data_IF_736001400934
#
_entry.id   IF_736001400934
#
_cell.length_a   1.000
_cell.length_b   1.000
_cell.length_c   1.000
_cell.angle_alpha   90.00
_cell.angle_beta   90.00
_cell.angle_gamma   90.00
#
_symmetry.space_group_name_H-M   'P 1'
#
loop_
_entity.id
_entity.type
_entity.pdbx_description
1 polymer ?
#
# COMPACT_ATOMS: atom_id res chain seq x y z
N UNK A 1 7.14 -36.55 -6.23
CA UNK A 1 5.73 -36.51 -6.88
C UNK A 1 4.92 -37.54 -6.30
N UNK A 2 4.06 -36.28 -6.01
CA UNK A 2 3.40 -37.13 -5.06
C UNK A 2 2.01 -37.17 -5.76
N UNK A 3 0.94 -38.40 -6.54
CA UNK A 3 0.15 -38.59 -6.80
C UNK A 3 -0.62 -39.07 -6.01
N UNK A 4 -2.27 -38.12 -5.80
CA UNK A 4 -3.16 -39.10 -4.94
C UNK A 4 -2.60 -40.39 -4.63
N UNK A 5 -2.94 -40.92 -3.52
CA UNK A 5 -2.74 -42.17 -2.95
C UNK A 5 -3.57 -43.84 -3.75
N UNK A 6 -4.36 -42.92 -4.41
CA UNK A 6 -5.25 -44.27 -5.42
C UNK A 6 -4.32 -44.22 -7.05
N UNK A 7 -3.72 -44.73 -7.14
CA UNK A 7 -2.70 -44.93 -8.28
C UNK A 7 -4.17 -45.97 -9.14
N UNK A 8 -4.43 -45.53 -10.49
CA UNK A 8 -5.66 -46.30 -10.89
C UNK A 8 -5.21 -47.56 -11.10
N UNK A 9 -5.80 -48.45 -10.76
CA UNK A 9 -5.43 -50.09 -11.09
C UNK A 9 -5.46 -50.11 -12.67
N UNK A 10 -4.31 -50.73 -13.15
CA UNK A 10 -4.55 -51.15 -14.36
C UNK A 10 -5.00 -52.30 -15.10
N UNK A 11 -5.36 -52.62 -14.22
CA UNK A 11 -7.36 -53.40 -14.48
C UNK A 11 -8.58 -52.39 -15.00
N UNK A 12 -8.61 -51.54 -14.63
CA UNK A 12 -9.56 -50.32 -14.76
C UNK A 12 -9.52 -50.07 -16.42
N UNK A 13 -8.24 -49.79 -16.57
CA UNK A 13 -7.93 -49.22 -17.84
C UNK A 13 -7.65 -50.34 -18.90
N UNK A 14 -7.90 -51.60 -18.69
CA UNK A 14 -7.81 -52.63 -19.93
C UNK A 14 -9.27 -52.89 -20.52
N UNK A 15 -10.38 -52.10 -19.64
CA UNK A 15 -11.39 -52.65 -20.31
C UNK A 15 -12.33 -51.84 -20.73
N UNK A 16 -12.04 -50.81 -21.85
CA UNK A 16 -12.78 -49.90 -22.90
C UNK A 16 -11.68 -49.35 -23.68
N UNK A 17 -12.09 -49.57 -24.75
CA UNK A 17 -11.34 -48.80 -25.71
C UNK A 17 -11.72 -47.24 -26.31
N UNK A 18 -13.18 -47.08 -25.28
CA UNK A 18 -13.88 -46.20 -25.27
C UNK A 18 -14.29 -45.20 -24.41
N UNK A 19 -13.35 -45.64 -23.47
CA UNK A 19 -13.68 -45.01 -21.92
C UNK A 19 -13.17 -43.66 -21.43
N UNK A 20 -13.33 -42.49 -21.39
CA UNK A 20 -12.35 -41.47 -20.54
C UNK A 20 -12.20 -41.73 -19.30
N UNK A 21 -10.83 -42.35 -19.00
CA UNK A 21 -10.33 -42.51 -17.60
C UNK A 21 -10.01 -41.00 -16.63
N UNK A 22 -10.52 -40.84 -16.25
CA UNK A 22 -10.30 -39.19 -15.07
C UNK A 22 -8.97 -39.55 -13.86
N UNK A 23 -8.13 -38.79 -14.15
CA UNK A 23 -7.41 -38.83 -13.14
C UNK A 23 -7.73 -37.36 -12.14
N UNK A 24 -7.36 -36.61 -10.81
CA UNK A 24 -8.00 -35.59 -10.68
C UNK A 24 -6.20 -35.72 -10.08
N UNK A 25 -5.81 -34.44 -9.90
CA UNK A 25 -4.51 -34.16 -9.21
C UNK A 25 -4.65 -32.94 -8.24
N UNK A 26 -4.94 -33.66 -7.00
CA UNK A 26 -5.10 -32.56 -5.96
C UNK A 26 -4.09 -31.73 -5.71
N UNK A 27 -5.40 -29.84 -5.36
CA UNK A 27 -4.05 -28.92 -5.40
C UNK A 27 -3.34 -28.66 -4.02
N UNK A 28 -3.92 -29.79 -2.87
CA UNK A 28 -3.31 -29.43 -2.09
C UNK A 28 -2.47 -30.38 -1.49
N UNK A 29 -1.95 -31.53 -2.44
CA UNK A 29 -0.58 -32.29 -3.03
C UNK A 29 0.34 -31.94 -3.59
N UNK A 30 0.19 -31.24 -4.76
CA UNK A 30 0.64 -30.59 -5.17
C UNK A 30 0.60 -29.32 -5.73
N UNK A 31 1.26 -28.44 -5.08
CA UNK A 31 1.01 -26.64 -4.77
C UNK A 31 2.43 -26.38 -5.41
N UNK A 32 2.32 -26.31 -6.75
CA UNK A 32 3.91 -26.30 -7.16
C UNK A 32 3.75 -25.85 -8.70
N UNK A 33 4.65 -24.79 -9.32
CA UNK A 33 4.55 -24.69 -10.54
C UNK A 33 5.69 -25.98 -11.70
N UNK A 34 5.50 -26.66 -11.62
CA UNK A 34 6.42 -27.96 -11.94
C UNK A 34 5.82 -28.91 -11.28
N UNK A 35 4.61 -28.79 -11.87
CA UNK A 35 3.75 -30.72 -12.01
C UNK A 35 3.87 -31.12 -13.38
N UNK A 36 4.21 -32.35 -12.83
CA UNK A 36 4.19 -33.47 -14.42
C UNK A 36 3.19 -34.60 -14.66
N UNK A 37 2.64 -34.45 -15.26
CA UNK A 37 1.64 -35.57 -15.36
C UNK A 37 2.23 -36.30 -16.70
N UNK A 38 2.67 -37.40 -15.82
CA UNK A 38 3.42 -38.21 -17.49
C UNK A 38 2.61 -39.82 -17.25
N UNK A 39 2.10 -39.88 -18.45
CA UNK A 39 1.17 -41.47 -18.82
C UNK A 39 2.19 -42.47 -19.78
N UNK A 40 2.05 -43.09 -19.33
CA UNK A 40 2.86 -44.38 -20.34
C UNK A 40 1.83 -45.59 -20.76
N UNK A 41 1.79 -45.91 -21.62
CA UNK A 41 0.54 -47.07 -22.22
C UNK A 41 1.27 -47.53 -23.24
N UNK A 42 1.42 -49.03 -23.32
CA UNK A 42 2.30 -50.12 -23.60
C UNK A 42 1.40 -50.99 -23.94
N UNK A 43 1.23 -51.61 -25.03
CA UNK A 43 0.65 -52.58 -26.24
C UNK A 43 0.61 -53.96 -25.32
N UNK A 44 -0.35 -55.09 -26.11
CA UNK A 44 0.03 -56.63 -25.81
C UNK A 44 1.90 -56.82 -26.70
N UNK A 45 1.94 -55.99 -27.56
CA UNK A 45 3.40 -56.40 -28.83
C UNK A 45 4.70 -55.60 -27.87
N UNK A 46 3.96 -54.76 -26.92
CA UNK A 46 5.45 -54.41 -26.46
C UNK A 46 5.57 -52.75 -26.61
N UNK A 47 5.04 -52.49 -27.72
CA UNK A 47 5.01 -51.06 -28.43
C UNK A 47 4.26 -50.37 -27.10
N UNK A 48 5.47 -48.87 -27.03
CA UNK A 48 4.81 -48.08 -26.14
C UNK A 48 4.43 -46.67 -26.51
N UNK A 49 3.76 -45.56 -25.64
CA UNK A 49 4.22 -44.45 -26.04
C UNK A 49 3.90 -43.79 -24.51
N UNK A 50 4.67 -42.35 -24.51
CA UNK A 50 4.84 -41.84 -23.55
C UNK A 50 4.13 -40.71 -23.89
N UNK A 51 3.57 -39.70 -22.97
CA UNK A 51 3.13 -38.24 -22.61
C UNK A 51 3.38 -37.56 -21.74
N UNK A 52 4.27 -36.69 -21.54
CA UNK A 52 4.22 -35.66 -20.27
C UNK A 52 3.50 -34.33 -20.67
N UNK A 53 2.33 -33.46 -19.88
CA UNK A 53 1.51 -32.80 -19.59
C UNK A 53 2.59 -31.79 -17.90
N UNK A 54 2.86 -30.40 -18.46
CA UNK A 54 3.41 -29.81 -17.37
C UNK A 54 2.22 -28.50 -17.23
N UNK A 55 2.22 -28.56 -15.86
CA UNK A 55 1.29 -27.73 -14.96
C UNK A 55 1.76 -26.69 -14.06
N UNK A 56 1.27 -26.08 -13.98
CA UNK A 56 1.42 -25.08 -12.44
C UNK A 56 0.09 -25.27 -11.84
N UNK A 57 -0.06 -25.69 -10.51
CA UNK A 57 -0.94 -25.43 -8.91
C UNK A 57 -0.52 -24.25 -8.16
N UNK A 58 -1.24 -23.41 -7.97
CA UNK A 58 -1.34 -22.83 -6.69
C UNK A 58 -2.49 -22.17 -6.28
N UNK A 59 -2.24 -22.88 -5.12
CA UNK A 59 -3.32 -22.09 -3.78
C UNK A 59 -2.69 -21.53 -2.62
N UNK A 60 -1.47 -20.87 -3.13
CA UNK A 60 -1.16 -20.13 -1.93
C UNK A 60 -1.40 -18.65 -2.17
N UNK A 61 -2.13 -17.96 -1.05
CA UNK A 61 -2.51 -16.50 -1.53
C UNK A 61 -0.83 -15.63 -0.66
N UNK A 62 -0.77 -14.51 -2.15
CA UNK A 62 0.25 -13.61 -2.32
C UNK A 62 -0.16 -12.69 -0.75
N UNK A 63 0.99 -12.28 0.09
CA UNK A 63 1.40 -11.88 1.38
C UNK A 63 1.72 -10.66 1.16
N UNK A 64 0.88 -9.41 1.57
CA UNK A 64 1.81 -8.13 1.31
C UNK A 64 2.04 -7.48 2.54
N UNK A 65 2.99 -6.53 2.51
CA UNK A 65 3.38 -5.35 3.44
C UNK A 65 3.63 -4.64 2.94
N UNK A 66 3.27 -3.42 4.01
CA UNK A 66 3.74 -2.13 4.06
C UNK A 66 4.49 -1.46 4.75
N UNK A 67 5.14 -1.28 4.86
CA UNK A 67 6.40 -0.17 5.85
C UNK A 67 6.23 1.47 4.89
N UNK A 68 6.26 2.30 5.98
CA UNK A 68 6.79 3.48 5.68
C UNK A 68 8.35 4.09 6.19
N UNK A 69 8.79 5.12 5.57
CA UNK A 69 10.24 5.42 5.98
C UNK A 69 10.25 6.59 6.62
N UNK A 70 8.86 7.30 6.73
CA UNK A 70 8.30 8.18 7.80
C UNK A 70 7.72 7.92 9.11
N UNK A 71 7.50 7.80 9.83
CA UNK A 71 6.81 7.29 11.01
C UNK A 71 6.58 8.65 12.28
N UNK A 72 7.30 9.48 11.94
CA UNK A 72 7.36 10.90 12.99
C UNK A 72 6.13 11.60 12.71
N UNK A 73 4.88 11.60 13.44
CA UNK A 73 4.07 12.49 13.46
C UNK A 73 3.77 13.86 14.37
N UNK A 74 3.30 15.00 14.02
CA UNK A 74 2.96 15.76 15.46
C UNK A 74 1.58 15.58 15.70
N UNK A 75 0.60 15.15 15.04
CA UNK A 75 -0.41 15.04 15.10
C UNK A 75 -0.80 13.83 14.75
N UNK A 76 -1.63 12.94 15.26
CA UNK A 76 -2.06 11.77 14.59
C UNK A 76 -1.66 11.56 13.53
N UNK A 77 -2.44 11.53 11.86
CA UNK A 77 -1.87 11.40 10.83
C UNK A 77 -1.16 12.65 10.19
N UNK A 78 -0.83 13.38 10.63
CA UNK A 78 -0.28 14.68 9.80
C UNK A 78 1.26 14.70 10.18
N UNK A 79 2.00 14.43 8.54
CA UNK A 79 3.58 14.73 8.74
C UNK A 79 3.93 15.62 7.86
N UNK A 80 5.01 16.34 8.52
CA UNK A 80 5.59 17.90 7.93
C UNK A 80 6.42 17.63 6.96
N UNK A 81 6.83 16.06 7.16
CA UNK A 81 7.61 15.60 5.59
C UNK A 81 7.53 14.49 4.50
N UNK A 82 7.90 14.77 3.64
CA UNK A 82 7.61 13.74 3.10
C UNK A 82 7.76 12.16 3.45
N UNK A 83 6.86 11.56 2.82
CA UNK A 83 6.65 9.96 3.18
C UNK A 83 6.47 9.16 2.02
N UNK A 84 7.47 8.17 2.09
CA UNK A 84 7.66 6.54 1.03
C UNK A 84 6.84 5.74 1.75
N UNK A 85 5.74 5.14 0.71
CA UNK A 85 5.56 3.76 1.53
C UNK A 85 6.47 2.32 0.09
N UNK A 86 6.83 1.74 1.17
CA UNK A 86 7.19 0.31 0.46
C UNK A 86 6.35 -0.58 0.75
N UNK A 87 5.72 -1.16 -0.88
CA UNK A 87 5.05 -2.32 -0.77
C UNK A 87 5.70 -3.36 -0.92
N UNK A 88 6.01 -4.77 -0.14
CA UNK A 88 6.73 -5.89 -0.49
C UNK A 88 5.27 -6.59 -0.83
N UNK A 89 5.55 -7.65 -1.58
CA UNK A 89 4.43 -8.80 -1.82
C UNK A 89 5.39 -10.00 -1.94
N UNK A 90 4.92 -10.70 -1.24
CA UNK A 90 5.78 -12.66 -0.94
C UNK A 90 4.80 -13.46 -1.60
N UNK A 91 5.08 -13.95 -3.01
CA UNK A 91 4.58 -14.71 -4.00
C UNK A 91 5.15 -15.56 -5.11
N UNK A 92 5.28 -16.58 -5.55
CA UNK A 92 5.70 -16.97 -6.72
C UNK A 92 5.41 -16.54 -8.33
N UNK A 93 4.01 -17.10 -8.04
CA UNK A 93 3.48 -16.10 -9.60
C UNK A 93 2.45 -14.68 -9.40
N UNK A 94 3.60 -14.03 -9.12
CA UNK A 94 3.05 -12.41 -9.19
C UNK A 94 2.61 -12.04 -10.39
N UNK A 95 1.59 -11.59 -10.56
CA UNK A 95 1.43 -10.38 -11.74
C UNK A 95 1.53 -9.04 -11.55
N UNK A 96 1.56 -8.18 -11.66
CA UNK A 96 1.67 -6.28 -11.52
C UNK A 96 0.96 -5.98 -12.00
N UNK A 97 0.13 -6.47 -13.29
CA UNK A 97 -1.07 -6.37 -13.60
C UNK A 97 -2.18 -6.62 -12.61
N UNK A 98 -2.64 -7.78 -11.86
CA UNK A 98 -3.50 -7.75 -10.90
C UNK A 98 -3.38 -7.09 -9.65
N UNK A 99 -2.51 -6.60 -9.25
CA UNK A 99 -2.41 -5.78 -8.16
C UNK A 99 -3.08 -4.24 -8.48
N UNK A 100 -3.90 -3.82 -8.09
CA UNK A 100 -4.32 -2.19 -7.92
C UNK A 100 -4.17 -1.60 -6.64
N UNK A 101 -3.52 -0.57 -7.04
CA UNK A 101 -2.81 0.40 -5.72
C UNK A 101 -3.81 1.68 -6.18
N UNK A 102 -4.56 2.02 -5.43
CA UNK A 102 -5.31 3.25 -5.58
C UNK A 102 -4.84 4.58 -4.67
N UNK A 103 -4.50 5.60 -4.87
CA UNK A 103 -4.16 6.97 -4.32
C UNK A 103 -5.45 7.56 -4.17
N UNK A 104 -6.15 7.96 -3.15
CA UNK A 104 -6.92 8.91 -3.27
C UNK A 104 -7.32 10.38 -2.59
N UNK A 105 -7.83 11.31 -2.97
CA UNK A 105 -8.03 12.42 -1.67
C UNK A 105 -9.43 12.51 -1.33
N UNK A 106 -9.36 12.03 0.06
CA UNK A 106 -10.93 12.11 0.69
C UNK A 106 -11.30 13.13 0.95
N UNK A 107 -11.17 14.20 -0.04
CA UNK A 107 -11.35 15.74 -0.11
C UNK A 107 -13.58 15.34 0.12
N UNK A 108 -13.32 16.42 1.52
CA UNK A 108 -15.08 16.71 1.84
C UNK A 108 -15.68 17.30 1.23
N UNK A 109 -16.93 16.20 0.94
CA UNK A 109 -18.26 16.41 0.20
C UNK A 109 -18.49 16.40 -0.85
N UNK A 110 -16.90 16.08 -2.12
CA UNK A 110 -16.77 15.86 -3.56
C UNK A 110 -16.81 14.46 -4.26
N UNK A 111 -16.95 13.37 -3.27
CA UNK A 111 -16.54 12.42 -4.08
C UNK A 111 -14.55 11.79 -3.87
N UNK A 112 -14.82 10.75 -3.86
CA UNK A 112 -13.23 10.34 -3.94
C UNK A 112 -12.45 10.52 -5.15
N UNK A 113 -11.29 11.23 -5.21
CA UNK A 113 -10.48 11.68 -6.24
C UNK A 113 -8.97 10.74 -6.44
N UNK A 114 -9.44 10.11 -7.79
CA UNK A 114 -7.57 9.19 -7.67
C UNK A 114 -6.50 10.85 -7.69
N UNK A 115 -5.55 10.21 -7.47
CA UNK A 115 -4.30 11.09 -7.18
C UNK A 115 -3.44 10.52 -7.96
N UNK A 116 -2.76 11.14 -9.08
CA UNK A 116 -1.40 10.45 -9.18
C UNK A 116 -0.40 11.06 -9.05
N UNK A 117 0.26 10.07 -8.05
CA UNK A 117 1.06 10.09 -6.85
C UNK A 117 2.44 9.09 -7.48
N UNK A 118 3.88 9.48 -8.07
CA UNK A 118 5.28 8.70 -8.34
C UNK A 118 5.04 7.55 -7.36
N UNK A 119 5.36 6.44 -8.29
CA UNK A 119 5.52 5.22 -7.87
C UNK A 119 6.31 4.20 -9.02
N UNK A 120 7.39 3.24 -8.11
CA UNK A 120 8.04 2.74 -9.07
C UNK A 120 7.20 1.24 -9.38
N UNK A 121 7.95 0.71 -10.80
CA UNK A 121 7.29 -0.72 -11.09
C UNK A 121 7.72 -1.60 -9.45
N UNK A 122 6.58 -2.72 -9.76
CA UNK A 122 7.07 -4.09 -9.16
C UNK A 122 8.76 -4.39 -9.66
N UNK A 123 9.59 -5.06 -8.81
CA UNK A 123 11.01 -5.04 -8.87
C UNK A 123 11.36 -6.67 -7.84
N UNK A 124 11.31 -7.94 -8.75
CA UNK A 124 12.02 -8.81 -7.75
C UNK A 124 13.18 -8.55 -7.03
N UNK A 125 12.95 -8.86 -5.54
CA UNK A 125 14.32 -8.27 -5.10
C UNK A 125 14.89 -9.58 -4.49
N UNK A 126 14.29 -10.77 -4.12
CA UNK A 126 14.77 -11.99 -3.60
C UNK A 126 14.23 -12.78 -3.43
N UNK A 127 14.59 -14.20 -2.62
CA UNK A 127 13.94 -15.55 -2.44
C UNK A 127 13.52 -16.41 -4.16
N UNK A 128 12.41 -17.63 -3.17
CA UNK A 128 12.23 -18.28 -4.41
C UNK A 128 11.03 -19.08 -4.26
N UNK A 129 10.77 -20.08 -5.15
CA UNK A 129 9.20 -20.38 -4.45
C UNK A 129 8.62 -19.47 -4.25
N UNK A 130 7.61 -19.95 -3.15
CA UNK A 130 6.18 -18.92 -2.42
C UNK A 130 6.95 -17.54 -1.58
N UNK A 131 7.97 -17.69 -1.15
CA UNK A 131 9.13 -16.90 -0.65
C UNK A 131 9.54 -15.96 -1.93
N UNK A 132 9.37 -15.84 -3.08
CA UNK A 132 9.51 -14.60 -3.80
C UNK A 132 9.61 -13.77 -3.41
N UNK A 133 10.69 -12.45 -3.11
CA UNK A 133 10.23 -11.07 -3.06
C UNK A 133 9.70 -10.11 -4.10
N UNK A 134 8.83 -9.55 -3.91
CA UNK A 134 8.53 -8.05 -5.09
C UNK A 134 8.27 -7.06 -4.31
N UNK A 135 8.95 -5.27 -4.70
CA UNK A 135 8.55 -4.85 -4.02
C UNK A 135 8.34 -3.14 -4.76
N UNK A 136 7.62 -2.40 -4.76
CA UNK A 136 6.97 -1.04 -5.21
C UNK A 136 7.73 -0.03 -3.90
N UNK A 137 7.87 0.92 -4.68
CA UNK A 137 7.64 2.38 -4.09
C UNK A 137 6.70 3.59 -3.81
N UNK A 138 6.24 4.33 -3.19
CA UNK A 138 5.47 5.44 -3.77
C UNK A 138 5.72 6.30 -2.24
N UNK A 139 6.09 7.69 -3.36
CA UNK A 139 6.60 8.97 -2.95
C UNK A 139 5.44 9.85 -2.82
N UNK A 140 5.06 10.25 -1.40
CA UNK A 140 4.35 11.06 -0.99
C UNK A 140 4.88 12.68 -0.95
N UNK A 141 5.13 13.22 -2.08
CA UNK A 141 5.96 14.20 -1.92
C UNK A 141 5.50 15.74 -1.92
N UNK A 142 4.26 15.49 -1.91
CA UNK A 142 3.21 16.98 -2.00
C UNK A 142 2.33 16.46 -0.95
N UNK A 143 1.93 18.06 -0.27
CA UNK A 143 1.17 18.17 0.45
C UNK A 143 -0.15 18.37 -0.24
N UNK A 144 -1.32 16.86 0.79
CA UNK A 144 -2.05 16.68 0.38
C UNK A 144 -2.52 15.81 1.30
N UNK A 145 -3.90 15.30 1.34
CA UNK A 145 -4.60 14.42 2.18
C UNK A 145 -5.02 13.40 1.51
N UNK A 146 -4.81 12.11 1.76
CA UNK A 146 -4.14 10.35 1.13
C UNK A 146 -4.81 9.55 1.86
N UNK A 147 -5.39 8.97 0.65
CA UNK A 147 -5.95 7.11 1.52
C UNK A 147 -5.28 6.31 0.56
N UNK A 148 -4.87 5.18 0.85
CA UNK A 148 -3.85 4.13 0.19
C UNK A 148 -5.17 3.16 0.32
N UNK A 149 -5.27 2.34 -0.85
CA UNK A 149 -5.84 1.33 -0.83
C UNK A 149 -4.97 0.14 -1.66
N UNK A 150 -4.65 -1.55 -1.20
CA UNK A 150 -4.42 -1.86 -1.61
C UNK A 150 -4.97 -3.05 -1.97
N UNK A 151 -5.25 -3.83 -3.26
CA UNK A 151 -5.71 -5.28 -3.69
C UNK A 151 -5.10 -5.72 -4.52
N UNK A 152 -5.22 -7.33 -4.57
CA UNK A 152 -4.40 -8.40 -5.52
C UNK A 152 -4.91 -9.21 -6.13
N UNK A 153 -4.55 -9.90 -6.73
CA UNK A 153 -4.49 -11.37 -6.83
C UNK A 153 -3.16 -12.08 -7.54
N UNK A 154 -3.25 -13.46 -7.50
CA UNK A 154 -1.79 -14.18 -8.22
C UNK A 154 -2.05 -14.20 -9.36
N UNK A 155 -1.38 -14.95 -10.51
CA UNK A 155 -1.55 -15.59 -11.71
C UNK A 155 -2.98 -16.79 -11.91
N UNK A 156 -3.04 -17.85 -10.96
CA UNK A 156 -3.37 -18.49 -10.41
C UNK A 156 -5.25 -18.38 -9.41
N UNK A 157 -5.38 -16.47 -9.40
CA UNK A 157 -6.87 -15.86 -9.33
C UNK A 157 -6.54 -16.32 -7.73
N UNK A 158 -5.60 -16.65 -6.89
CA UNK A 158 -6.06 -16.31 -5.54
C UNK A 158 -5.68 -14.82 -5.06
N UNK A 159 -6.74 -14.75 -4.11
CA UNK A 159 -6.92 -13.21 -3.51
C UNK A 159 -5.78 -13.03 -2.36
N UNK A 160 -5.14 -12.18 -2.42
CA UNK A 160 -4.31 -11.32 -1.32
C UNK A 160 -4.51 -11.71 0.13
N UNK A 161 -3.78 -11.69 1.21
CA UNK A 161 -4.25 -11.91 2.52
C UNK A 161 -4.52 -10.57 2.91
N UNK A 162 -5.47 -10.53 4.08
CA UNK A 162 -5.10 -9.30 4.69
C UNK A 162 -3.92 -8.68 4.87
N UNK A 163 -3.82 -7.19 4.54
CA UNK A 163 -2.13 -6.06 4.61
C UNK A 163 -1.95 -6.68 6.13
N UNK A 164 -0.49 -6.43 6.13
CA UNK A 164 0.33 -6.79 7.36
C UNK A 164 1.36 -5.46 7.34
N UNK A 165 1.08 -4.92 8.27
CA UNK A 165 2.15 -3.38 8.45
C UNK A 165 3.76 -4.00 9.21
N UNK A 166 4.72 -3.25 8.57
CA UNK A 166 5.88 -3.82 8.97
C UNK A 166 6.04 -3.27 10.92
N UNK A 167 6.35 -4.03 11.11
CA UNK A 167 6.97 -3.90 12.65
C UNK A 167 7.57 -1.92 12.71
N UNK A 168 7.35 -1.18 13.70
CA UNK A 168 7.73 0.08 13.79
C UNK A 168 7.00 1.07 12.46
N UNK A 169 6.70 0.27 12.19
CA UNK A 169 5.58 1.30 10.97
C UNK A 169 4.26 1.78 11.32
N UNK A 170 4.07 3.30 11.49
CA UNK A 170 2.65 3.72 12.12
C UNK A 170 1.62 3.34 10.82
N UNK A 171 0.76 2.41 11.26
CA UNK A 171 -0.62 1.66 10.69
C UNK A 171 -1.44 2.92 10.48
N UNK A 172 -1.20 3.66 9.24
CA UNK A 172 -2.36 4.63 8.21
C UNK A 172 -2.03 4.63 6.76
N UNK A 173 -3.50 4.17 6.86
CA UNK A 173 -3.90 3.93 5.02
C UNK A 173 -4.08 5.49 4.92
N UNK A 174 -4.83 6.13 5.48
CA UNK A 174 -5.14 7.98 5.29
C UNK A 174 -4.12 8.44 6.60
N UNK A 175 -3.78 9.34 5.80
CA UNK A 175 -3.03 10.48 6.84
C UNK A 175 -2.42 11.72 5.36
N UNK A 176 -2.35 13.18 6.28
CA UNK A 176 -2.28 14.24 5.29
C UNK A 176 -0.18 13.85 5.17
N UNK A 177 -0.03 14.89 4.27
CA UNK A 177 1.12 15.35 4.41
C UNK A 177 1.24 17.11 4.28
N UNK A 178 2.25 17.78 5.09
CA UNK A 178 1.42 19.16 5.05
C UNK A 178 2.74 19.90 5.48
N UNK A 179 3.83 20.04 4.54
CA UNK A 179 4.94 21.29 4.78
C UNK A 179 4.89 22.49 4.91
N UNK A 180 3.65 22.72 4.57
CA UNK A 180 3.45 24.53 3.99
C UNK A 180 3.25 25.16 5.69
N UNK A 181 3.93 26.34 6.30
CA UNK A 181 3.70 27.00 7.30
C UNK A 181 2.56 27.53 7.01
N UNK A 182 2.08 27.93 8.18
CA UNK A 182 0.73 28.85 8.27
C UNK A 182 1.57 30.49 8.58
N UNK A 183 0.78 30.96 7.14
CA UNK A 183 0.87 32.75 7.28
C UNK A 183 0.23 33.65 8.00
N UNK A 184 1.21 34.47 8.75
CA UNK A 184 0.95 35.47 9.68
C UNK A 184 0.40 36.71 8.67
N UNK A 185 -0.21 37.44 9.33
CA UNK A 185 -0.72 38.70 9.42
C UNK A 185 -1.85 39.50 9.97
N UNK A 186 -0.41 40.80 10.40
CA UNK A 186 -1.43 41.75 11.55
C UNK A 186 -1.82 43.09 10.79
N UNK A 187 -2.57 43.60 11.16
CA UNK A 187 -3.25 45.02 10.50
C UNK A 187 -4.00 45.75 11.75
N UNK A 188 -3.71 46.86 11.85
CA UNK A 188 -3.79 47.73 12.51
C UNK A 188 -5.25 49.01 12.65
N UNK A 189 -6.32 49.00 13.45
CA UNK A 189 -7.00 49.54 13.17
C UNK A 189 -6.94 51.44 13.19
N UNK A 190 -5.93 51.93 14.14
CA UNK A 190 -5.78 52.87 13.96
C UNK A 190 -3.90 53.20 13.40
N UNK A 191 -3.31 53.84 12.46
CA UNK A 191 -2.40 53.74 11.17
C UNK A 191 -2.02 55.46 11.65
N UNK A 192 -2.84 56.35 12.46
CA UNK A 192 -2.37 57.68 12.18
C UNK A 192 -1.60 58.14 13.03
N UNK A 193 -0.57 58.09 12.73
CA UNK A 193 0.56 58.53 13.69
C UNK A 193 0.96 60.01 14.07
N UNK A 194 1.61 60.18 14.78
CA UNK A 194 1.84 61.81 15.72
C UNK A 194 3.17 61.99 13.96
N UNK A 195 4.22 61.06 14.65
CA UNK A 195 5.48 61.10 14.21
C UNK A 195 5.76 59.57 14.06
N UNK A 196 6.24 59.34 12.80
CA UNK A 196 6.70 57.88 12.20
C UNK A 196 5.74 56.43 13.10
N UNK A 197 6.29 56.06 14.31
CA UNK A 197 5.60 55.13 14.96
C UNK A 197 5.31 55.42 16.44
N UNK A 198 4.97 57.08 16.66
CA UNK A 198 4.49 57.45 17.81
C UNK A 198 3.09 57.69 17.96
N UNK A 199 1.92 56.87 18.64
CA UNK A 199 0.94 56.95 18.70
C UNK A 199 0.31 57.59 19.90
N UNK A 200 -0.20 58.43 19.81
CA UNK A 200 -1.10 59.11 21.25
C UNK A 200 -2.43 58.41 21.68
N UNK A 201 -2.99 57.45 20.71
CA UNK A 201 -4.46 56.55 21.10
C UNK A 201 -3.64 55.13 20.98
N UNK A 202 -4.44 54.66 22.04
CA UNK A 202 -4.33 53.10 21.51
C UNK A 202 -4.45 52.12 20.11
N UNK A 203 -3.94 51.29 19.87
CA UNK A 203 -4.32 51.15 18.62
C UNK A 203 -4.47 49.04 18.89
N UNK A 204 -5.83 48.51 17.98
CA UNK A 204 -6.05 47.51 18.27
C UNK A 204 -5.17 46.55 16.84
N UNK A 205 -4.91 45.85 17.21
CA UNK A 205 -4.32 44.76 15.93
C UNK A 205 -5.24 43.43 16.19
N UNK A 206 -4.88 43.49 14.65
CA UNK A 206 -6.31 42.26 14.32
C UNK A 206 -5.12 41.08 13.69
N UNK A 207 -5.26 40.13 14.08
CA UNK A 207 -4.00 39.00 13.38
C UNK A 207 -5.12 38.23 12.52
N UNK A 208 -4.64 37.68 11.70
CA UNK A 208 -5.25 36.80 10.92
C UNK A 208 -4.20 35.73 10.23
N UNK A 209 -4.39 35.12 10.09
CA UNK A 209 -3.64 33.30 10.31
C UNK A 209 -4.54 32.91 9.43
N UNK A 210 -3.63 32.31 7.88
CA UNK A 210 -4.13 31.66 6.95
C UNK A 210 -3.10 30.09 6.71
N UNK A 211 -4.25 29.46 6.93
CA UNK A 211 -3.58 27.70 7.45
C UNK A 211 -5.11 26.76 6.98
N UNK A 212 -4.75 25.71 6.46
CA UNK A 212 -5.22 24.17 5.87
C UNK A 212 -5.70 23.88 6.81
N UNK A 213 -4.38 23.48 7.42
CA UNK A 213 -4.44 22.60 9.19
C UNK A 213 -4.35 23.04 10.02
N UNK A 214 -5.03 24.21 10.34
CA UNK A 214 -4.91 25.16 11.69
C UNK A 214 -5.55 24.49 12.94
N UNK A 215 -4.15 24.43 13.84
CA UNK A 215 -4.60 24.42 15.57
C UNK A 215 -4.68 26.11 16.02
N UNK A 216 -5.87 25.93 16.41
CA UNK A 216 -6.21 27.45 17.11
C UNK A 216 -5.69 26.96 18.69
N UNK A 217 -5.73 26.22 19.33
CA UNK A 217 -5.16 25.51 20.58
C UNK A 217 -3.57 26.16 20.51
N UNK A 218 -2.93 26.24 19.61
CA UNK A 218 -1.14 26.15 19.68
C UNK A 218 -1.31 27.77 19.04
N UNK A 219 -1.62 28.66 19.16
CA UNK A 219 -1.86 30.02 18.92
C UNK A 219 -1.50 30.32 20.27
N UNK A 220 0.06 31.25 20.19
CA UNK A 220 0.10 32.01 21.25
C UNK A 220 0.59 33.66 21.27
N UNK A 221 0.42 34.84 21.71
CA UNK A 221 0.75 35.84 21.38
C UNK A 221 1.58 36.39 22.61
N UNK A 222 1.93 37.44 22.85
CA UNK A 222 2.17 38.29 23.54
C UNK A 222 2.77 39.61 23.15
N UNK A 223 2.28 40.66 24.55
CA UNK A 223 2.61 42.08 24.02
C UNK A 223 3.98 42.34 25.09
N UNK A 224 5.18 42.96 24.74
CA UNK A 224 6.33 43.69 25.75
C UNK A 224 6.50 44.88 25.58
N UNK A 225 6.94 45.34 27.35
CA UNK A 225 7.09 46.43 27.45
C UNK A 225 8.36 46.47 28.30
N UNK A 226 8.97 47.45 27.56
CA UNK A 226 10.70 48.11 28.27
C UNK A 226 11.40 46.33 28.33
N UNK A 227 10.75 45.09 27.51
CA UNK A 227 11.82 44.33 27.44
C UNK A 227 11.16 42.90 28.51
N UNK A 228 9.90 43.50 29.09
CA UNK A 228 9.11 42.48 30.12
C UNK A 228 7.74 42.34 29.35
N UNK A 229 6.83 41.04 29.51
CA UNK A 229 6.03 40.63 29.04
C UNK A 229 4.51 41.53 29.95
N UNK A 230 3.73 42.07 29.23
CA UNK A 230 2.71 42.83 29.67
C UNK A 230 1.36 42.03 29.36
N UNK A 231 1.68 41.15 28.62
CA UNK A 231 0.05 40.43 28.03
C UNK A 231 0.05 39.43 27.67
N UNK A 232 -0.86 38.70 27.47
CA UNK A 232 -0.59 37.17 27.21
C UNK A 232 -1.65 36.69 26.57
N UNK A 233 -1.98 36.18 25.62
CA UNK A 233 -3.33 35.12 25.25
C UNK A 233 -2.71 33.82 24.39
N UNK A 234 -3.71 33.20 24.39
CA UNK A 234 -3.81 31.66 23.94
C UNK A 234 -5.21 31.65 23.24
#
# INVERSE_FOLDING_TARGET
YHFSKEEPQLNDLKKSYEDAHALTILAKDNNSNDVVLKIKAVDNAGNQTVKEEHLSIDITKPRVTLSFDNNRVENEFYFKENRTALITVEERNFSQDSFKILITDPAEGKGTRLLEVERDSFQKVSGSGDSTRWESRIYFNKDGDYQLSITGEDLAGNVMEDLVYAEGTRAALDFTVDKTAPVLSVSYDNNTANHEFYYKEGRRAEISIEEKNFRSDLVDYSVLKDGGREGHGS
#
